data_IF_354039532285
#
_entry.id   IF_354039532285
#
_cell.length_a   1.000
_cell.length_b   1.000
_cell.length_c   1.000
_cell.angle_alpha   90.00
_cell.angle_beta   90.00
_cell.angle_gamma   90.00
#
_symmetry.space_group_name_H-M   'P 1'
#
loop_
_entity.id
_entity.type
_entity.pdbx_description
1 polymer ?
#
# COMPACT_ATOMS: atom_id res chain seq x y z
N UNK A 1 -21.90 -49.76 16.83
CA UNK A 1 -21.57 -48.44 16.79
C UNK A 1 -20.36 -47.92 16.30
N UNK A 2 -20.96 -47.23 14.87
CA UNK A 2 -20.60 -46.24 13.97
C UNK A 2 -18.99 -45.51 14.68
N UNK A 3 -18.16 -45.21 13.40
CA UNK A 3 -16.42 -44.89 13.77
C UNK A 3 -16.52 -43.38 14.23
N UNK A 4 -18.07 -42.65 14.07
CA UNK A 4 -18.25 -41.63 14.59
C UNK A 4 -18.29 -41.25 15.73
N UNK A 5 -19.16 -42.30 16.31
CA UNK A 5 -19.41 -42.32 17.83
C UNK A 5 -18.14 -42.44 18.46
N UNK A 6 -17.20 -43.68 17.82
CA UNK A 6 -16.27 -43.92 19.11
C UNK A 6 -15.39 -43.20 19.02
N UNK A 7 -15.13 -42.04 17.81
CA UNK A 7 -14.33 -40.60 18.21
C UNK A 7 -14.53 -39.75 19.00
N UNK A 8 -15.84 -39.52 19.18
CA UNK A 8 -16.53 -38.62 19.85
C UNK A 8 -16.60 -38.97 21.58
N UNK A 9 -16.44 -40.21 21.46
CA UNK A 9 -16.53 -40.81 22.51
C UNK A 9 -15.06 -41.18 23.17
N UNK A 10 -13.88 -40.65 22.77
CA UNK A 10 -12.42 -40.97 23.03
C UNK A 10 -12.36 -39.37 23.85
N UNK A 11 -11.99 -39.16 25.29
CA UNK A 11 -11.65 -38.04 25.98
C UNK A 11 -10.39 -37.15 25.15
N UNK A 12 -9.41 -38.09 25.10
CA UNK A 12 -8.04 -37.30 24.29
C UNK A 12 -8.37 -36.78 22.53
N UNK A 13 -9.92 -37.36 21.90
CA UNK A 13 -10.05 -36.66 21.11
C UNK A 13 -11.20 -35.34 20.92
N UNK A 14 -11.73 -35.62 21.86
CA UNK A 14 -12.67 -34.38 22.75
C UNK A 14 -11.74 -32.77 22.73
N UNK A 15 -11.46 -33.76 23.78
CA UNK A 15 -10.20 -32.35 24.35
C UNK A 15 -9.41 -31.81 23.06
N UNK A 16 -8.64 -32.41 22.56
CA UNK A 16 -7.82 -32.20 21.12
C UNK A 16 -8.74 -31.28 20.54
N UNK A 17 -9.94 -31.88 20.06
CA UNK A 17 -10.89 -30.83 19.17
C UNK A 17 -11.09 -29.58 19.94
N UNK A 18 -11.30 -29.28 21.09
CA UNK A 18 -11.39 -27.92 21.59
C UNK A 18 -10.46 -27.22 21.65
N UNK A 19 -9.43 -27.56 22.06
CA UNK A 19 -8.11 -26.99 23.11
C UNK A 19 -7.11 -26.83 21.54
N UNK A 20 -6.86 -27.36 20.48
CA UNK A 20 -6.17 -27.00 19.65
C UNK A 20 -6.46 -25.99 18.32
N UNK A 21 -8.04 -25.73 18.47
CA UNK A 21 -8.06 -24.16 17.70
C UNK A 21 -7.90 -23.14 18.89
N UNK A 22 -8.44 -23.19 20.28
CA UNK A 22 -7.81 -22.18 20.93
C UNK A 22 -6.06 -21.97 21.19
N UNK A 23 -5.49 -22.82 21.20
CA UNK A 23 -4.33 -22.95 20.68
C UNK A 23 -3.50 -21.96 19.47
N UNK A 24 -4.22 -22.67 18.59
CA UNK A 24 -3.88 -22.42 17.42
C UNK A 24 -3.58 -20.57 16.95
N UNK A 25 -5.42 -20.38 17.78
CA UNK A 25 -5.60 -18.48 18.01
C UNK A 25 -4.55 -18.11 18.66
N UNK A 26 -3.71 -18.54 20.07
CA UNK A 26 -3.38 -18.36 20.53
C UNK A 26 -2.04 -18.14 20.22
N UNK A 27 -1.45 -19.15 19.47
CA UNK A 27 -0.33 -19.21 18.82
C UNK A 27 -0.16 -18.54 17.75
N UNK A 28 -1.21 -17.87 16.96
CA UNK A 28 -1.36 -17.00 15.91
C UNK A 28 -0.89 -15.35 16.80
N UNK A 29 -1.72 -14.86 17.57
CA UNK A 29 -1.39 -13.85 18.39
C UNK A 29 0.24 -13.49 18.91
N UNK A 30 0.92 -14.71 19.73
CA UNK A 30 2.07 -14.67 20.24
C UNK A 30 3.39 -14.75 19.19
N UNK A 31 2.81 -15.66 17.97
CA UNK A 31 4.11 -14.70 17.14
C UNK A 31 3.91 -13.49 16.59
N UNK A 32 2.20 -13.00 16.25
CA UNK A 32 2.46 -11.42 15.86
C UNK A 32 2.84 -10.72 16.58
N UNK A 33 2.63 -11.02 18.03
CA UNK A 33 3.57 -9.61 19.22
C UNK A 33 4.69 -10.34 19.28
N UNK A 34 5.06 -11.55 19.14
CA UNK A 34 6.99 -11.66 19.13
C UNK A 34 8.21 -11.02 17.78
N UNK A 35 7.29 -11.40 17.04
CA UNK A 35 7.76 -10.94 15.59
C UNK A 35 7.78 -9.24 15.52
N UNK A 36 6.54 -8.45 15.94
CA UNK A 36 5.99 -7.44 15.61
C UNK A 36 7.14 -6.22 16.01
N UNK A 37 7.81 -5.51 15.51
CA UNK A 37 8.62 -4.13 15.55
C UNK A 37 7.92 -3.22 16.72
N UNK A 38 8.08 -2.66 17.68
CA UNK A 38 7.55 -1.46 18.71
C UNK A 38 7.03 -0.57 17.94
N UNK A 39 6.33 0.20 18.27
CA UNK A 39 6.67 1.71 17.49
C UNK A 39 7.32 2.49 17.99
N UNK A 40 7.97 3.25 16.89
CA UNK A 40 9.43 3.60 17.22
C UNK A 40 9.05 5.01 16.76
N UNK A 41 9.16 6.52 17.34
CA UNK A 41 9.19 7.77 16.60
C UNK A 41 9.95 7.73 16.07
N UNK A 42 9.63 8.40 14.91
CA UNK A 42 10.97 8.78 13.72
C UNK A 42 11.81 9.46 14.28
N UNK A 43 13.14 9.15 13.95
CA UNK A 43 14.35 10.28 14.39
C UNK A 43 15.00 10.66 13.51
N UNK A 44 15.69 11.75 13.53
CA UNK A 44 16.02 12.75 12.65
C UNK A 44 17.13 12.19 11.95
N UNK A 45 17.56 11.94 10.87
CA UNK A 45 18.58 11.11 9.96
C UNK A 45 18.40 9.82 9.58
N UNK A 46 17.66 8.81 10.18
CA UNK A 46 16.98 7.60 9.67
C UNK A 46 16.13 7.99 8.45
N UNK A 47 16.40 6.32 8.20
CA UNK A 47 14.90 6.37 7.24
C UNK A 47 14.16 5.03 7.10
N UNK A 48 12.71 5.33 6.77
CA UNK A 48 11.70 4.39 7.64
C UNK A 48 11.06 3.80 6.84
N UNK A 49 10.41 2.82 6.10
CA UNK A 49 9.57 2.02 4.96
C UNK A 49 8.19 2.24 5.52
N UNK A 50 7.38 3.07 4.18
CA UNK A 50 6.02 3.01 4.38
C UNK A 50 5.10 1.77 3.73
N UNK A 51 4.23 1.50 4.78
CA UNK A 51 3.56 -0.04 4.45
C UNK A 51 2.49 0.47 3.33
N UNK A 52 2.48 -0.28 2.57
CA UNK A 52 1.74 -0.23 1.53
C UNK A 52 0.44 -0.49 1.49
N UNK A 53 -0.27 0.08 1.49
CA UNK A 53 -1.61 -0.20 1.74
C UNK A 53 -2.28 -1.21 0.31
N UNK A 54 -3.51 -2.32 0.55
CA UNK A 54 -3.88 -3.14 -0.19
C UNK A 54 -4.71 -2.36 -1.06
N UNK A 55 -5.21 -0.85 -1.61
CA UNK A 55 -5.89 -0.17 -2.50
C UNK A 55 -4.64 0.06 -3.60
N UNK A 56 -2.75 0.46 -3.08
CA UNK A 56 -2.34 -0.04 -4.25
C UNK A 56 -2.17 -1.17 -5.37
N UNK A 57 -2.83 -1.97 -4.74
CA UNK A 57 -2.57 -3.64 -5.76
C UNK A 57 -3.66 -3.80 -6.68
N UNK A 58 -5.03 -2.72 -6.48
CA UNK A 58 -5.94 -2.72 -7.69
C UNK A 58 -6.58 -1.50 -8.33
N UNK A 59 -6.89 -1.15 -9.69
CA UNK A 59 -7.14 0.08 -10.27
C UNK A 59 -8.26 0.92 -8.93
N UNK A 60 -7.44 1.57 -8.40
CA UNK A 60 -8.09 2.12 -7.64
C UNK A 60 -8.47 3.79 -7.47
N UNK A 61 -7.67 4.25 -8.40
CA UNK A 61 -6.88 5.89 -9.00
C UNK A 61 -6.17 5.83 -7.98
N UNK A 62 -5.71 5.39 -6.64
CA UNK A 62 -5.04 6.43 -5.64
C UNK A 62 -4.06 4.94 -4.96
N UNK A 63 -2.96 5.14 -4.51
CA UNK A 63 -2.12 4.60 -3.31
C UNK A 63 -2.13 4.90 -2.41
N UNK A 64 -2.22 4.37 -1.25
CA UNK A 64 -2.05 4.41 0.31
C UNK A 64 -0.85 4.40 0.78
N UNK A 65 -0.06 4.87 1.17
CA UNK A 65 1.20 4.63 1.90
C UNK A 65 1.43 5.59 3.26
N UNK A 66 1.93 4.62 4.30
CA UNK A 66 1.66 4.89 5.65
C UNK A 66 2.38 4.65 6.69
N UNK A 67 3.07 5.20 7.94
CA UNK A 67 3.75 4.86 8.78
C UNK A 67 4.34 5.30 10.23
N UNK A 68 3.36 5.15 11.10
CA UNK A 68 2.74 5.60 12.39
C UNK A 68 1.95 6.67 11.97
N UNK A 69 2.47 8.47 12.32
CA UNK A 69 1.69 9.19 11.93
C UNK A 69 2.05 10.71 10.05
N UNK A 70 2.98 9.13 9.72
CA UNK A 70 3.24 9.22 8.49
C UNK A 70 2.09 9.56 7.46
N UNK A 71 1.36 9.86 6.73
CA UNK A 71 0.33 9.69 6.33
C UNK A 71 0.03 10.25 4.66
N UNK A 72 0.59 8.87 3.42
CA UNK A 72 0.74 10.08 2.17
C UNK A 72 -0.54 8.97 1.25
N UNK A 73 -0.95 9.86 0.37
CA UNK A 73 -1.77 9.61 -0.46
C UNK A 73 -1.01 9.79 -2.18
N UNK A 74 -0.94 9.25 -2.74
CA UNK A 74 -0.85 8.62 -4.26
C UNK A 74 -1.54 8.75 -5.32
N UNK A 75 -2.04 9.89 -5.60
CA UNK A 75 -2.90 9.64 -6.90
C UNK A 75 -3.00 9.85 -7.83
N UNK A 76 -3.14 9.32 -9.21
CA UNK A 76 -3.60 9.11 -10.25
C UNK A 76 -4.35 10.47 -10.97
N UNK A 77 -3.82 11.46 -11.53
CA UNK A 77 -4.34 12.61 -12.47
C UNK A 77 -4.59 12.27 -13.85
N UNK A 78 -4.68 10.67 -14.03
CA UNK A 78 -4.45 10.73 -15.60
C UNK A 78 -3.88 10.39 -16.39
N UNK A 79 -3.88 9.77 -17.34
CA UNK A 79 -2.42 9.62 -18.47
C UNK A 79 -2.80 10.44 -19.37
N UNK A 80 -2.02 11.63 -20.00
CA UNK A 80 -2.02 12.39 -21.68
C UNK A 80 -0.67 12.59 -21.74
N UNK A 81 -1.13 12.53 -23.61
CA UNK A 81 0.41 12.94 -24.19
C UNK A 81 1.24 12.09 -23.88
N UNK A 82 1.46 10.30 -23.30
CA UNK A 82 2.00 9.86 -22.80
C UNK A 82 2.90 9.95 -21.62
N UNK A 83 2.46 10.93 -21.03
CA UNK A 83 3.26 10.78 -19.68
C UNK A 83 1.90 11.09 -18.67
N UNK A 84 2.17 10.18 -17.29
CA UNK A 84 1.14 10.16 -16.19
C UNK A 84 1.46 11.05 -15.35
N UNK A 85 0.40 12.04 -14.98
CA UNK A 85 0.26 13.23 -14.13
C UNK A 85 -0.29 12.93 -12.39
N UNK A 86 0.39 12.53 -11.18
CA UNK A 86 1.01 12.16 -10.34
C UNK A 86 0.67 13.12 -9.17
N UNK A 87 -0.17 13.28 -8.07
CA UNK A 87 -0.50 14.12 -6.93
C UNK A 87 -0.43 13.29 -6.11
N UNK A 88 0.56 14.22 -4.98
CA UNK A 88 0.64 13.35 -3.90
C UNK A 88 0.48 14.15 -2.44
N UNK A 89 -0.66 13.60 -1.87
CA UNK A 89 -1.16 14.12 -0.64
C UNK A 89 0.02 13.73 0.74
N UNK A 90 -0.34 15.14 1.48
CA UNK A 90 0.31 14.61 3.06
C UNK A 90 -0.78 14.81 4.03
N UNK A 91 -0.41 14.44 4.80
CA UNK A 91 -1.41 14.86 6.47
C UNK A 91 -0.65 15.83 6.57
N UNK A 92 1.22 15.61 6.72
CA UNK A 92 1.84 16.60 7.70
C UNK A 92 3.01 17.55 6.24
N UNK A 93 3.64 18.58 6.71
CA UNK A 93 4.24 19.23 5.61
C UNK A 93 5.78 18.39 5.30
N UNK A 94 5.64 18.34 4.01
CA UNK A 94 7.36 17.75 3.49
C UNK A 94 8.02 18.87 3.25
N UNK A 95 9.52 18.31 3.54
CA UNK A 95 10.47 19.06 3.31
C UNK A 95 11.09 18.53 1.88
N UNK A 96 10.34 17.39 1.48
CA UNK A 96 10.45 17.30 -0.43
C UNK A 96 9.91 15.81 -0.32
N UNK A 97 9.89 15.55 -1.85
CA UNK A 97 9.11 14.65 -2.53
C UNK A 97 10.09 14.26 -3.40
N UNK A 98 10.56 12.69 -4.03
CA UNK A 98 11.36 12.30 -5.24
C UNK A 98 10.92 11.15 -5.58
N UNK A 99 10.40 10.65 -6.90
CA UNK A 99 9.86 9.85 -6.96
C UNK A 99 10.39 9.45 -8.38
N UNK A 100 10.14 8.14 -8.80
CA UNK A 100 11.09 7.37 -10.32
C UNK A 100 10.13 6.35 -10.63
N UNK A 101 9.73 6.03 -11.84
CA UNK A 101 9.40 4.45 -12.13
C UNK A 101 10.81 3.59 -11.91
N UNK A 102 10.42 2.63 -11.45
CA UNK A 102 11.73 2.00 -11.19
C UNK A 102 13.12 1.84 -11.52
N UNK A 103 13.11 1.51 -13.32
CA UNK A 103 14.23 1.52 -14.17
C UNK A 103 14.14 2.69 -14.65
N UNK A 104 13.81 4.23 -13.41
CA UNK A 104 14.16 5.85 -14.82
C UNK A 104 14.92 6.13 -13.56
N UNK A 105 15.87 7.51 -13.89
CA UNK A 105 16.43 8.16 -12.62
C UNK A 105 15.12 9.23 -11.67
N UNK A 106 15.26 9.29 -10.38
CA UNK A 106 14.03 9.98 -9.24
C UNK A 106 14.26 11.23 -10.41
N UNK A 107 13.17 11.84 -10.01
CA UNK A 107 12.07 12.97 -10.01
C UNK A 107 11.83 13.52 -9.10
N UNK A 108 12.06 15.47 -8.89
CA UNK A 108 11.83 15.58 -8.00
C UNK A 108 10.19 16.02 -7.96
N UNK A 109 9.45 15.89 -6.77
CA UNK A 109 7.95 16.48 -6.96
C UNK A 109 8.22 17.90 -6.66
N UNK A 110 7.13 18.71 -7.36
CA UNK A 110 6.54 20.03 -6.98
C UNK A 110 5.66 20.61 -6.48
N UNK A 111 5.96 21.27 -4.97
CA UNK A 111 5.19 21.78 -4.15
C UNK A 111 4.18 22.64 -4.77
N UNK A 112 3.03 22.32 -4.65
CA UNK A 112 1.31 22.97 -5.76
C UNK A 112 0.71 23.93 -4.60
N UNK A 113 1.04 23.63 -2.88
CA UNK A 113 0.41 24.58 -1.88
C UNK A 113 0.89 25.19 -1.23
N UNK A 114 1.08 26.36 -0.40
CA UNK A 114 1.81 26.83 0.72
C UNK A 114 1.85 26.08 1.68
N UNK A 115 1.43 25.50 2.01
CA UNK A 115 1.91 24.00 3.01
C UNK A 115 2.68 22.88 2.98
N UNK A 116 2.68 22.83 2.05
CA UNK A 116 3.88 21.76 2.05
C UNK A 116 3.41 20.54 2.08
N UNK A 117 1.90 20.30 2.10
CA UNK A 117 1.15 19.43 1.60
C UNK A 117 0.86 18.46 0.33
N UNK A 118 0.94 19.19 -0.37
CA UNK A 118 0.19 18.69 -1.69
C UNK A 118 1.78 19.00 -2.63
N UNK A 119 1.52 17.86 -3.37
CA UNK A 119 3.31 17.70 -4.46
C UNK A 119 2.54 17.26 -6.09
N UNK A 120 3.07 17.39 -6.90
CA UNK A 120 2.71 17.54 -8.50
C UNK A 120 3.85 16.70 -9.27
N UNK A 121 4.01 15.74 -9.51
CA UNK A 121 4.88 15.68 -10.98
C UNK A 121 4.09 15.08 -12.06
N UNK A 122 5.22 15.18 -13.19
CA UNK A 122 4.64 14.54 -14.60
C UNK A 122 5.99 13.64 -15.09
N UNK A 123 5.51 12.23 -15.11
CA UNK A 123 6.33 11.28 -15.65
C UNK A 123 6.12 10.52 -16.78
N UNK A 124 6.73 9.65 -17.48
CA UNK A 124 6.86 8.79 -18.63
C UNK A 124 5.51 8.05 -18.40
N UNK A 125 4.74 7.61 -19.04
CA UNK A 125 3.91 6.52 -18.82
C UNK A 125 4.05 5.23 -18.62
N UNK A 126 3.40 4.54 -17.53
CA UNK A 126 4.73 3.07 -17.44
C UNK A 126 4.09 2.49 -18.71
N UNK A 127 5.28 1.55 -19.87
CA UNK A 127 4.88 0.63 -20.55
C UNK A 127 4.56 -0.55 -20.01
N UNK A 128 4.33 -0.95 -19.05
CA UNK A 128 4.25 -2.45 -18.56
C UNK A 128 3.19 -2.17 -17.26
N UNK A 129 2.53 -3.23 -17.13
CA UNK A 129 1.41 -3.29 -15.79
C UNK A 129 2.06 -3.73 -14.80
N UNK A 130 3.74 -4.32 -14.87
CA UNK A 130 4.78 -5.01 -13.78
C UNK A 130 5.89 -3.57 -13.40
N UNK A 131 5.53 -2.26 -14.21
CA UNK A 131 6.32 -0.96 -13.66
C UNK A 131 6.14 -1.04 -11.90
N UNK A 132 6.83 -0.55 -11.61
CA UNK A 132 7.16 -0.15 -9.89
C UNK A 132 7.24 1.15 -9.95
N UNK A 133 6.62 1.88 -9.39
CA UNK A 133 7.04 3.60 -8.50
C UNK A 133 7.77 3.06 -6.67
N UNK A 134 8.95 3.75 -7.26
CA UNK A 134 10.10 4.16 -6.08
C UNK A 134 9.14 5.52 -5.41
N UNK A 135 9.06 5.55 -4.22
CA UNK A 135 8.70 7.25 -3.65
C UNK A 135 9.66 7.19 -2.23
N UNK A 136 10.25 8.27 -2.20
CA UNK A 136 10.70 9.27 -0.95
C UNK A 136 10.60 10.29 -0.69
N UNK A 137 10.50 10.77 0.73
CA UNK A 137 9.88 11.67 1.03
C UNK A 137 10.65 12.00 2.00
N UNK A 138 11.01 13.29 2.58
CA UNK A 138 11.48 13.59 4.08
C UNK A 138 10.84 15.04 4.83
N UNK A 139 10.74 14.57 5.87
CA UNK A 139 9.77 15.13 6.78
C UNK A 139 10.74 14.97 8.49
N UNK A 140 10.63 16.13 9.23
CA UNK A 140 11.23 16.60 10.39
C UNK A 140 13.02 16.33 10.01
N UNK A 141 13.67 15.91 8.89
CA UNK A 141 14.71 15.55 8.53
C UNK A 141 14.77 13.84 8.54
N UNK A 142 13.79 13.21 9.24
CA UNK A 142 14.03 11.97 8.67
C UNK A 142 13.35 11.62 7.04
N UNK A 143 13.72 10.29 6.33
CA UNK A 143 12.99 10.05 5.13
C UNK A 143 12.39 8.64 5.23
N UNK A 144 11.45 8.67 4.55
CA UNK A 144 10.13 7.26 4.20
C UNK A 144 10.09 7.29 2.60
N UNK A 145 10.30 6.16 2.21
CA UNK A 145 10.44 5.45 1.21
C UNK A 145 9.41 4.27 1.11
N UNK A 146 8.66 4.10 -0.20
CA UNK A 146 8.03 3.14 -0.70
C UNK A 146 8.18 2.45 -2.44
N UNK A 147 8.33 1.57 -2.11
CA UNK A 147 7.95 0.50 -3.70
C UNK A 147 6.40 0.11 -3.74
N UNK A 148 6.01 0.85 -4.97
CA UNK A 148 4.30 0.32 -5.01
C UNK A 148 4.35 -0.30 -6.63
N UNK A 149 3.53 -1.22 -6.90
CA UNK A 149 2.82 -1.02 -8.21
C UNK A 149 2.06 -0.32 -9.09
N UNK A 150 2.19 -0.16 -10.32
CA UNK A 150 1.49 1.30 -10.99
C UNK A 150 -0.25 0.64 -11.29
N UNK A 151 -0.47 -0.36 -10.65
CA UNK A 151 -1.56 -1.08 -11.34
C UNK A 151 -3.25 0.01 -10.63
N UNK A 152 -2.58 0.71 -9.97
CA UNK A 152 -3.76 1.83 -8.89
C UNK A 152 -4.03 2.69 -9.95
N UNK A 153 -3.21 3.00 -11.01
CA UNK A 153 -3.10 4.50 -11.95
C UNK A 153 -4.68 4.28 -12.81
N UNK A 154 -5.08 2.91 -13.50
CA UNK A 154 -6.17 2.67 -13.91
C UNK A 154 -7.19 2.94 -13.05
N UNK A 155 -7.96 3.70 -13.30
CA UNK A 155 -9.57 3.60 -12.33
C UNK A 155 -10.65 3.37 -13.43
N UNK A 156 -10.63 1.67 -13.18
CA UNK A 156 -11.51 0.85 -13.96
C UNK A 156 -12.82 1.12 -13.01
N UNK A 157 -13.66 1.53 -13.46
CA UNK A 157 -14.92 1.07 -12.78
C UNK A 157 -15.88 0.48 -13.26
N UNK A 158 -16.83 -0.65 -13.00
CA UNK A 158 -17.57 -1.73 -13.64
C UNK A 158 -18.59 -0.72 -14.62
N UNK A 159 -18.33 0.85 -14.14
CA UNK A 159 -19.53 1.63 -15.26
C UNK A 159 -19.01 1.73 -16.35
N UNK A 160 -17.34 2.42 -16.39
CA UNK A 160 -16.54 2.37 -17.67
C UNK A 160 -16.48 1.32 -18.62
N UNK A 161 -16.44 -0.08 -18.22
CA UNK A 161 -16.33 -1.13 -19.23
C UNK A 161 -17.89 -1.58 -19.69
N UNK A 162 -18.97 -1.19 -19.03
CA UNK A 162 -20.28 -1.20 -20.24
C UNK A 162 -20.74 -0.36 -21.19
N UNK A 163 -20.30 0.95 -20.68
CA UNK A 163 -20.28 1.97 -21.55
C UNK A 163 -18.98 1.96 -22.85
N UNK A 164 -18.31 1.34 -23.05
CA UNK A 164 -17.22 1.22 -23.77
C UNK A 164 -17.73 -0.27 -24.44
N UNK A 165 -18.24 -1.23 -24.05
CA UNK A 165 -18.91 -2.34 -24.47
C UNK A 165 -19.86 -1.92 -25.74
N UNK A 166 -21.09 -0.75 -25.19
CA UNK A 166 -21.72 -0.48 -25.78
C UNK A 166 -21.56 0.73 -26.97
N UNK A 167 -20.82 1.18 -26.76
CA UNK A 167 -19.89 2.47 -27.94
C UNK A 167 -18.88 1.42 -29.08
N UNK A 168 -19.14 0.50 -28.52
CA UNK A 168 -17.96 -0.75 -29.51
C UNK A 168 -19.31 -1.42 -30.68
N UNK A 169 -20.47 -1.24 -30.13
CA UNK A 169 -21.09 -2.27 -30.83
C UNK A 169 -22.63 -0.74 -32.12
#
# INVERSE_FOLDING_TARGET
MSTVTRLLTNKHVVIAMLVAPVLAVIAYFAVDASVSEPPKAAQPGQSYPLAVRSNCRYTSGFCQLENGDMKLKLESQGVEDSRLTLRLVSELPLEGAQISLAETSPQAMQVTDSHGTVWQVSLPAPTSDEAQIRLAVSMEGSRYFAETPVTFIEHKTFYTEHQKMQDAS
#
